data_IF_619983993424
#
_entry.id   IF_619983993424
#
_cell.length_a   1.000
_cell.length_b   1.000
_cell.length_c   1.000
_cell.angle_alpha   90.00
_cell.angle_beta   90.00
_cell.angle_gamma   90.00
#
_symmetry.space_group_name_H-M   'P 1'
#
loop_
_entity.id
_entity.type
_entity.pdbx_description
1 polymer ?
#
# COMPACT_ATOMS: atom_id res chain seq x y z
N UNK A 1 2.87 44.32 22.11
CA UNK A 1 2.43 43.43 22.23
C UNK A 1 2.46 42.81 20.75
N UNK A 2 3.01 41.27 20.28
CA UNK A 2 3.32 40.81 18.51
C UNK A 2 2.49 39.48 18.93
N UNK A 3 1.33 39.55 18.09
CA UNK A 3 0.74 38.41 18.27
C UNK A 3 0.13 38.12 17.20
N UNK A 4 -0.26 36.91 16.92
CA UNK A 4 -1.11 36.38 15.16
C UNK A 4 -2.05 35.86 15.21
N UNK A 5 -3.55 36.29 14.99
CA UNK A 5 -4.82 35.36 15.26
C UNK A 5 -4.90 35.48 13.79
N UNK A 6 -5.43 34.50 13.37
CA UNK A 6 -6.45 33.71 12.54
C UNK A 6 -7.52 33.20 12.76
N UNK A 7 -8.33 33.37 11.43
CA UNK A 7 -9.74 32.63 11.72
C UNK A 7 -9.59 31.71 10.66
N UNK A 8 -10.20 30.32 10.64
CA UNK A 8 -10.37 29.73 9.71
C UNK A 8 -11.66 28.61 9.43
N UNK A 9 -11.82 28.35 8.55
CA UNK A 9 -12.97 27.22 8.48
C UNK A 9 -12.37 26.02 8.05
N UNK A 10 -13.24 24.82 8.54
CA UNK A 10 -12.87 23.56 8.39
C UNK A 10 -13.97 22.54 8.62
N UNK A 11 -14.52 21.73 7.37
CA UNK A 11 -15.29 21.28 7.59
C UNK A 11 -17.19 21.94 7.95
N UNK A 12 -17.09 23.43 7.03
CA UNK A 12 -18.39 23.92 7.91
C UNK A 12 -18.76 24.56 9.41
N UNK A 13 -17.18 25.04 9.87
CA UNK A 13 -16.68 25.20 11.18
C UNK A 13 -15.93 26.08 11.48
N UNK A 14 -15.94 27.19 12.17
CA UNK A 14 -15.31 28.24 12.11
C UNK A 14 -14.76 28.05 12.82
N UNK A 15 -13.32 28.39 13.53
CA UNK A 15 -12.17 28.21 14.01
C UNK A 15 -10.98 29.51 14.52
N UNK A 16 -10.72 29.64 15.54
CA UNK A 16 -9.95 31.03 16.22
C UNK A 16 -9.03 30.57 16.64
N UNK A 17 -7.43 30.39 15.67
CA UNK A 17 -6.54 30.41 16.68
C UNK A 17 -5.50 31.57 17.07
N UNK A 18 -4.93 32.09 18.43
CA UNK A 18 -3.71 33.27 18.64
C UNK A 18 -3.27 32.19 18.54
N UNK A 19 -1.88 33.26 18.53
CA UNK A 19 -0.28 32.82 19.61
C UNK A 19 0.61 34.27 19.29
N UNK A 20 1.29 33.92 20.12
CA UNK A 20 2.25 34.86 20.61
C UNK A 20 3.46 34.16 20.88
N UNK A 21 4.73 34.90 20.60
CA UNK A 21 6.01 34.48 20.67
C UNK A 21 6.31 34.71 21.65
N UNK A 22 7.54 34.74 22.43
CA UNK A 22 8.32 34.93 23.41
C UNK A 22 8.63 36.16 23.47
N UNK A 23 8.50 37.02 23.86
CA UNK A 23 9.48 38.70 24.27
C UNK A 23 9.29 39.41 25.46
N UNK A 24 10.26 40.41 25.02
CA UNK A 24 10.92 41.16 26.69
C UNK A 24 9.49 42.33 26.48
N UNK A 25 8.38 42.82 27.99
CA UNK A 25 7.53 43.90 28.17
C UNK A 25 8.34 44.46 29.06
N UNK A 26 8.36 45.76 28.92
CA UNK A 26 8.26 46.44 30.87
C UNK A 26 7.46 46.20 31.73
N UNK A 27 7.95 45.99 32.75
CA UNK A 27 7.39 45.60 33.67
C UNK A 27 6.24 46.30 34.24
N UNK A 28 5.02 46.11 34.86
CA UNK A 28 3.95 46.72 35.25
C UNK A 28 4.04 47.49 36.62
N UNK A 29 5.08 46.80 37.74
CA UNK A 29 6.14 47.42 38.43
C UNK A 29 7.50 47.15 38.93
N UNK A 30 8.06 49.11 38.83
CA UNK A 30 9.36 49.21 38.78
C UNK A 30 9.92 49.19 37.93
N UNK A 31 11.37 49.29 37.36
CA UNK A 31 12.13 49.41 36.77
C UNK A 31 12.99 48.63 35.26
N UNK A 32 13.05 48.17 34.37
CA UNK A 32 13.31 46.93 33.28
C UNK A 32 12.33 46.45 33.14
N UNK A 33 12.90 45.28 32.20
CA UNK A 33 12.45 44.09 31.27
C UNK A 33 11.27 42.94 31.93
N UNK A 34 10.15 42.17 31.51
CA UNK A 34 10.56 41.24 32.54
C UNK A 34 9.78 39.98 30.83
N UNK A 35 10.45 38.79 30.76
CA UNK A 35 10.21 38.15 29.49
C UNK A 35 8.71 37.89 29.76
N UNK A 36 7.65 37.70 28.61
CA UNK A 36 6.35 37.25 27.92
C UNK A 36 6.31 35.82 27.94
N UNK A 37 6.37 34.74 27.92
CA UNK A 37 6.27 33.65 27.78
C UNK A 37 5.33 33.38 26.52
N UNK A 38 6.03 32.44 25.23
CA UNK A 38 4.91 32.48 24.32
C UNK A 38 3.72 31.36 25.19
N UNK A 39 2.91 31.65 24.10
CA UNK A 39 1.44 31.08 24.47
C UNK A 39 0.49 31.15 23.16
N UNK A 40 -0.28 30.38 23.22
CA UNK A 40 -1.81 30.15 22.30
C UNK A 40 -2.67 29.38 22.46
N UNK A 41 -3.63 30.21 21.80
CA UNK A 41 -5.12 29.50 22.28
C UNK A 41 -5.79 29.22 20.89
N UNK A 42 -6.60 28.14 21.05
CA UNK A 42 -7.64 27.88 19.93
C UNK A 42 -9.12 27.81 20.52
N UNK A 43 -9.91 28.19 19.53
CA UNK A 43 -11.25 28.58 19.83
C UNK A 43 -12.05 27.38 19.03
N UNK A 44 -12.73 26.55 19.61
CA UNK A 44 -13.76 26.01 18.59
C UNK A 44 -15.48 26.74 18.56
N UNK A 45 -15.67 26.23 17.61
CA UNK A 45 -17.28 26.73 17.39
C UNK A 45 -18.37 25.98 18.41
N UNK A 46 -18.05 24.63 18.90
CA UNK A 46 -18.96 23.93 19.47
C UNK A 46 -18.03 23.87 21.02
N UNK A 47 -17.50 24.40 21.43
CA UNK A 47 -16.99 24.44 22.65
C UNK A 47 -16.97 25.58 23.32
N UNK A 48 -17.41 25.50 24.57
CA UNK A 48 -17.33 26.54 25.64
C UNK A 48 -15.94 27.14 26.44
N UNK A 49 -15.09 26.11 26.70
CA UNK A 49 -13.83 26.42 26.74
C UNK A 49 -12.29 26.18 25.71
N UNK A 50 -12.06 27.11 25.28
CA UNK A 50 -10.91 27.23 24.54
C UNK A 50 -9.70 26.35 24.90
N UNK A 51 -9.02 25.61 23.95
CA UNK A 51 -7.79 24.98 24.44
C UNK A 51 -6.67 26.10 24.37
N UNK A 52 -5.66 26.17 25.35
CA UNK A 52 -4.97 27.16 26.07
C UNK A 52 -3.04 26.48 25.98
N UNK A 53 -2.28 27.27 25.72
CA UNK A 53 -0.66 26.60 26.21
C UNK A 53 -0.32 26.05 24.57
N UNK A 54 1.00 26.87 24.16
CA UNK A 54 1.58 26.32 22.82
C UNK A 54 1.97 25.15 22.33
N UNK A 55 1.75 23.97 23.04
CA UNK A 55 2.09 22.24 23.03
C UNK A 55 1.12 22.34 23.08
N UNK A 56 -0.36 22.19 23.49
CA UNK A 56 -1.60 21.70 23.88
C UNK A 56 -2.26 21.86 22.72
N UNK A 57 -2.58 23.36 21.98
CA UNK A 57 -2.79 23.82 20.69
C UNK A 57 -2.13 23.10 19.71
N UNK A 58 -0.71 23.21 19.34
CA UNK A 58 -0.29 22.51 18.69
C UNK A 58 -1.17 20.86 18.42
N UNK A 59 -0.86 20.09 19.30
CA UNK A 59 -1.69 18.82 19.35
C UNK A 59 -2.80 18.98 18.73
N UNK A 60 -3.50 20.04 19.04
CA UNK A 60 -5.20 20.16 18.77
C UNK A 60 -4.96 20.33 17.45
N UNK A 61 -4.45 21.45 17.05
CA UNK A 61 -4.67 21.81 15.52
C UNK A 61 -3.58 20.32 15.05
N UNK A 62 -3.02 19.58 14.99
CA UNK A 62 -2.73 18.63 14.17
C UNK A 62 -3.63 17.69 14.19
N UNK A 63 -4.32 17.51 15.29
CA UNK A 63 -5.15 16.36 15.43
C UNK A 63 -7.14 16.55 14.35
N UNK A 64 -7.05 18.18 14.33
CA UNK A 64 -8.08 19.01 13.59
C UNK A 64 -7.79 18.50 12.25
N UNK A 65 -6.76 19.34 11.89
CA UNK A 65 -6.74 19.31 10.36
C UNK A 65 -5.52 18.05 9.91
N UNK A 66 -5.57 16.85 10.83
CA UNK A 66 -4.71 15.83 10.68
C UNK A 66 -3.07 16.16 10.09
N UNK A 67 -2.54 17.15 9.74
CA UNK A 67 -1.23 17.79 9.56
C UNK A 67 -0.29 18.02 10.59
N UNK A 68 0.66 18.01 10.82
CA UNK A 68 1.99 18.56 11.43
C UNK A 68 2.26 20.12 10.63
N UNK A 69 3.32 20.56 11.68
CA UNK A 69 3.99 21.99 10.73
C UNK A 69 4.48 21.36 9.27
N UNK A 70 5.74 20.62 9.43
CA UNK A 70 6.37 19.97 8.43
C UNK A 70 5.26 19.50 7.24
N UNK A 71 4.43 19.05 7.12
CA UNK A 71 3.63 18.79 6.43
C UNK A 71 2.75 19.96 5.72
N UNK A 72 2.00 20.23 6.62
CA UNK A 72 1.47 21.86 6.22
C UNK A 72 2.53 23.05 5.27
N UNK A 73 3.83 22.50 6.18
CA UNK A 73 5.00 24.02 5.45
C UNK A 73 5.24 23.25 4.28
N UNK A 74 5.71 21.77 3.65
CA UNK A 74 5.55 21.33 2.80
C UNK A 74 4.65 21.53 1.47
N UNK A 75 3.13 21.44 2.00
CA UNK A 75 1.90 21.88 1.51
C UNK A 75 1.76 23.06 0.81
N UNK A 76 2.05 24.61 2.39
CA UNK A 76 2.03 25.71 1.73
C UNK A 76 3.07 26.48 1.41
N UNK A 77 4.53 25.79 1.27
CA UNK A 77 5.75 26.93 0.77
C UNK A 77 5.22 26.15 -0.67
N UNK A 78 4.99 24.93 -1.13
CA UNK A 78 4.82 25.06 -2.85
C UNK A 78 3.35 25.93 -3.24
N UNK A 79 2.94 27.35 -2.89
CA UNK A 79 2.08 28.08 -2.92
C UNK A 79 2.57 29.26 -3.37
N UNK A 80 3.88 29.42 -3.28
CA UNK A 80 4.66 30.27 -2.88
C UNK A 80 5.71 30.08 -4.74
N UNK A 81 6.25 29.20 -5.02
CA UNK A 81 6.23 28.50 -6.61
C UNK A 81 6.50 27.25 -7.51
N UNK A 82 5.30 26.06 -6.73
CA UNK A 82 5.52 24.97 -7.06
C UNK A 82 3.80 24.12 -7.38
N UNK A 83 3.00 25.46 -7.14
CA UNK A 83 1.44 24.86 -6.77
C UNK A 83 0.98 25.36 -8.74
N UNK A 84 1.53 26.41 -9.00
CA UNK A 84 1.59 26.59 -10.24
C UNK A 84 1.79 25.34 -11.14
N UNK A 85 2.50 24.69 -10.76
CA UNK A 85 3.67 23.72 -12.41
C UNK A 85 2.49 22.44 -11.43
N UNK A 86 2.23 22.02 -10.33
CA UNK A 86 1.40 20.74 -9.72
C UNK A 86 0.01 21.36 -10.96
N UNK A 87 -0.39 22.16 -10.94
CA UNK A 87 -1.39 22.47 -12.04
C UNK A 87 -1.26 22.72 -13.50
N UNK A 88 0.05 22.88 -13.56
CA UNK A 88 0.22 22.52 -15.25
C UNK A 88 0.76 21.57 -15.66
N UNK A 89 1.02 20.40 -14.68
CA UNK A 89 1.99 19.44 -14.49
C UNK A 89 1.48 18.43 -15.62
N UNK A 90 1.82 17.54 -16.60
CA UNK A 90 1.64 16.19 -17.27
C UNK A 90 0.85 15.33 -15.81
N UNK A 91 0.38 14.30 -16.10
CA UNK A 91 -0.03 13.77 -15.40
C UNK A 91 0.69 12.39 -14.52
N UNK A 92 1.81 12.69 -14.91
CA UNK A 92 3.08 11.70 -14.33
C UNK A 92 4.00 12.36 -13.44
N UNK A 93 4.03 13.74 -14.25
CA UNK A 93 4.77 14.59 -12.99
C UNK A 93 3.42 14.94 -11.49
N UNK A 94 2.57 15.26 -11.80
CA UNK A 94 1.09 15.61 -11.15
C UNK A 94 1.77 14.66 -9.73
N UNK A 95 1.57 13.21 -10.45
CA UNK A 95 1.59 11.98 -9.58
C UNK A 95 2.56 11.91 -8.57
N UNK A 96 4.30 12.57 -9.28
CA UNK A 96 5.05 12.29 -8.17
C UNK A 96 4.98 13.44 -6.91
N UNK A 97 4.74 14.66 -7.66
CA UNK A 97 4.12 15.97 -7.14
C UNK A 97 3.58 15.40 -6.17
N UNK A 98 2.60 15.08 -5.56
CA UNK A 98 1.62 14.40 -4.81
C UNK A 98 2.40 13.62 -4.08
N UNK A 99 2.55 12.64 -4.09
CA UNK A 99 3.23 11.52 -3.71
C UNK A 99 4.45 12.07 -2.85
N UNK A 100 5.25 13.37 -3.28
CA UNK A 100 6.30 14.05 -1.70
C UNK A 100 5.61 14.86 -0.85
N UNK A 101 4.26 15.06 -1.63
CA UNK A 101 3.71 15.87 -0.55
C UNK A 101 2.79 15.07 0.21
N UNK A 102 2.40 14.10 0.39
CA UNK A 102 1.42 13.19 1.15
C UNK A 102 2.43 11.99 1.99
N UNK A 103 3.82 11.99 1.28
CA UNK A 103 4.90 11.47 1.80
C UNK A 103 3.96 9.77 1.34
N UNK A 104 3.39 9.33 -0.01
CA UNK A 104 3.33 8.09 -0.14
C UNK A 104 4.33 7.66 -0.38
N UNK A 105 5.60 7.95 -0.38
CA UNK A 105 7.04 6.84 -0.92
C UNK A 105 6.77 5.62 -0.31
N UNK A 106 6.64 5.64 0.75
CA UNK A 106 6.17 3.96 1.51
C UNK A 106 5.27 2.92 0.85
N UNK A 107 4.11 3.70 0.30
CA UNK A 107 3.11 2.69 -0.19
C UNK A 107 3.66 2.50 -1.85
N UNK A 108 4.61 3.41 -2.06
CA UNK A 108 4.50 2.87 -3.64
C UNK A 108 5.91 1.70 -3.68
N UNK A 109 6.47 1.94 -2.80
CA UNK A 109 7.86 0.74 -2.55
C UNK A 109 6.85 -0.24 -1.71
N UNK A 110 5.89 -0.61 -1.03
CA UNK A 110 5.27 -1.56 -0.41
C UNK A 110 4.95 -2.69 -2.07
N UNK A 111 3.82 -1.51 -2.50
CA UNK A 111 3.43 -2.07 -4.46
C UNK A 111 4.60 -2.71 -4.92
N UNK A 112 5.47 -2.18 -4.84
CA UNK A 112 6.48 -2.68 -5.83
C UNK A 112 6.92 -4.06 -5.83
N UNK A 113 7.07 -4.10 -3.95
CA UNK A 113 7.68 -5.60 -3.37
C UNK A 113 6.48 -6.69 -3.56
N UNK A 114 5.43 -6.02 -3.60
CA UNK A 114 3.82 -6.92 -3.95
C UNK A 114 3.92 -7.61 -4.96
N UNK A 115 3.89 -6.39 -5.83
CA UNK A 115 4.52 -6.87 -7.62
C UNK A 115 5.24 -7.79 -8.09
N UNK A 116 6.76 -7.65 -7.62
CA UNK A 116 7.81 -7.89 -7.62
C UNK A 116 7.71 -9.69 -7.24
N UNK A 117 7.32 -9.84 -5.66
CA UNK A 117 6.99 -11.03 -5.34
C UNK A 117 5.52 -11.79 -6.03
N UNK A 118 4.33 -11.32 -6.15
CA UNK A 118 3.44 -11.73 -7.63
C UNK A 118 4.10 -12.34 -8.52
N UNK A 119 4.68 -11.51 -9.13
CA UNK A 119 5.49 -12.16 -10.30
C UNK A 119 6.40 -13.10 -10.69
N UNK A 120 6.99 -13.44 -8.69
CA UNK A 120 8.12 -14.50 -8.75
C UNK A 120 7.51 -15.38 -8.48
N UNK A 121 5.99 -15.57 -7.91
CA UNK A 121 5.18 -16.98 -7.44
C UNK A 121 4.28 -16.98 -9.07
N UNK A 122 4.21 -16.48 -9.76
CA UNK A 122 3.44 -16.76 -10.76
C UNK A 122 4.30 -17.33 -11.74
N UNK A 123 5.82 -17.37 -11.69
CA UNK A 123 6.42 -17.73 -12.74
C UNK A 123 6.98 -19.36 -11.81
N UNK A 124 7.02 -19.21 -10.44
CA UNK A 124 7.04 -20.63 -9.84
C UNK A 124 6.11 -21.54 -10.62
N UNK A 125 4.52 -20.57 -10.42
CA UNK A 125 3.51 -22.09 -10.73
C UNK A 125 3.95 -22.30 -12.81
N UNK A 126 4.00 -21.34 -13.54
CA UNK A 126 4.09 -21.39 -14.54
C UNK A 126 5.26 -22.10 -15.22
N UNK A 127 6.40 -22.31 -14.34
CA UNK A 127 7.74 -22.98 -14.47
C UNK A 127 7.10 -24.71 -13.84
N UNK A 128 6.72 -24.75 -12.91
CA UNK A 128 5.94 -25.88 -12.32
C UNK A 128 5.08 -26.53 -13.42
N UNK A 129 4.00 -25.89 -13.93
CA UNK A 129 3.20 -26.68 -14.67
C UNK A 129 3.73 -26.70 -15.95
N UNK A 130 5.10 -25.95 -17.05
CA UNK A 130 5.55 -26.53 -17.75
C UNK A 130 6.01 -27.74 -17.92
N UNK A 131 6.94 -27.92 -16.59
CA UNK A 131 7.51 -29.40 -16.07
C UNK A 131 6.59 -30.90 -16.26
N UNK A 132 5.21 -30.86 -15.36
CA UNK A 132 4.24 -30.95 -15.48
C UNK A 132 3.87 -31.68 -16.63
N UNK A 133 3.51 -30.61 -17.86
CA UNK A 133 3.03 -31.22 -19.17
C UNK A 133 4.26 -31.63 -20.20
N UNK A 134 5.56 -31.36 -19.88
CA UNK A 134 6.97 -31.99 -20.24
C UNK A 134 6.71 -33.69 -19.50
N UNK A 135 6.12 -34.03 -18.65
CA UNK A 135 5.97 -35.34 -17.78
C UNK A 135 5.12 -36.25 -18.43
N UNK A 136 3.89 -35.28 -18.47
CA UNK A 136 2.82 -36.20 -19.10
C UNK A 136 2.60 -35.81 -20.49
N UNK A 137 3.48 -35.76 -21.55
CA UNK A 137 3.93 -35.47 -23.20
C UNK A 137 4.80 -36.87 -22.98
N UNK A 138 5.68 -36.85 -22.24
CA UNK A 138 6.30 -38.01 -21.63
C UNK A 138 5.77 -39.36 -21.48
N UNK A 139 4.46 -39.33 -21.33
CA UNK A 139 3.51 -41.12 -20.73
C UNK A 139 3.38 -41.97 -21.86
N UNK A 140 3.91 -43.18 -22.14
CA UNK A 140 3.51 -44.08 -23.20
C UNK A 140 2.71 -45.26 -22.45
N UNK A 141 1.51 -45.51 -23.26
CA UNK A 141 0.94 -46.64 -23.30
C UNK A 141 0.65 -47.19 -24.23
N UNK A 142 0.22 -48.69 -23.75
CA UNK A 142 0.19 -50.01 -24.88
C UNK A 142 -0.33 -49.86 -26.04
N UNK A 143 -1.09 -50.88 -27.06
CA UNK A 143 -1.14 -50.67 -28.04
C UNK A 143 -3.26 -50.82 -28.04
N UNK A 144 -3.37 -50.70 -26.86
CA UNK A 144 -4.66 -50.61 -26.65
C UNK A 144 -5.73 -49.17 -26.92
N UNK A 145 -6.69 -49.14 -27.32
CA UNK A 145 -7.16 -48.54 -28.26
C UNK A 145 -7.78 -47.27 -27.32
N UNK A 146 -8.16 -47.93 -26.33
CA UNK A 146 -8.89 -47.27 -24.83
C UNK A 146 -7.95 -46.12 -24.00
N UNK A 147 -6.64 -46.99 -24.34
CA UNK A 147 -5.50 -46.03 -23.47
C UNK A 147 -4.95 -45.04 -24.12
N UNK A 148 -5.24 -45.48 -25.79
CA UNK A 148 -4.10 -44.27 -26.87
C UNK A 148 -5.20 -42.97 -26.67
N UNK A 149 -6.88 -43.50 -26.24
CA UNK A 149 -7.36 -42.53 -26.69
C UNK A 149 -7.91 -41.54 -25.12
N UNK A 150 -7.57 -42.11 -24.10
CA UNK A 150 -7.68 -41.47 -22.41
C UNK A 150 -6.43 -40.34 -22.70
N UNK A 151 -4.66 -41.32 -23.05
CA UNK A 151 -3.89 -40.40 -23.13
C UNK A 151 -3.38 -39.00 -23.73
N UNK A 152 -4.38 -39.37 -25.30
CA UNK A 152 -5.11 -37.95 -26.17
C UNK A 152 -5.63 -36.92 -25.11
N UNK A 153 -6.51 -37.55 -24.42
CA UNK A 153 -7.71 -36.67 -23.90
C UNK A 153 -6.54 -36.09 -22.21
N UNK A 154 -5.80 -36.61 -21.98
CA UNK A 154 -5.26 -35.92 -20.80
C UNK A 154 -3.54 -34.80 -21.41
N UNK A 155 -3.37 -35.49 -22.57
CA UNK A 155 -2.40 -34.57 -23.48
C UNK A 155 -3.13 -32.91 -23.56
N UNK A 156 -4.54 -33.23 -23.97
CA UNK A 156 -5.28 -32.28 -24.67
C UNK A 156 -5.38 -31.19 -23.17
N UNK A 157 -5.88 -31.77 -22.21
CA UNK A 157 -6.61 -30.90 -20.89
C UNK A 157 -5.17 -30.69 -20.00
N UNK A 158 -4.33 -30.20 -20.15
CA UNK A 158 -2.93 -29.92 -18.95
C UNK A 158 -3.19 -29.08 -17.95
N UNK A 159 -4.80 -29.13 -17.59
CA UNK A 159 -4.94 -27.90 -16.59
C UNK A 159 -5.01 -28.74 -14.73
N UNK A 160 -5.31 -27.97 -13.86
CA UNK A 160 -5.27 -28.38 -12.67
C UNK A 160 -5.83 -29.89 -12.52
N UNK A 161 -7.21 -29.62 -13.07
CA UNK A 161 -8.47 -30.91 -12.64
C UNK A 161 -8.01 -32.05 -13.89
N UNK A 162 -6.92 -31.24 -14.95
CA UNK A 162 -6.09 -32.99 -15.41
C UNK A 162 -5.07 -33.58 -14.79
N UNK A 163 -4.67 -33.10 -13.85
CA UNK A 163 -3.24 -33.93 -13.11
C UNK A 163 -4.19 -34.67 -12.21
N UNK A 164 -4.80 -35.14 -11.24
CA UNK A 164 -5.65 -35.96 -10.79
C UNK A 164 -5.89 -37.09 -11.67
N UNK A 165 -6.32 -36.92 -13.02
CA UNK A 165 -7.06 -37.70 -13.85
C UNK A 165 -5.69 -38.21 -14.60
N UNK A 166 -4.72 -37.61 -14.54
CA UNK A 166 -3.34 -38.24 -14.94
C UNK A 166 -3.07 -39.46 -13.87
N UNK A 167 -2.61 -39.13 -12.70
CA UNK A 167 -2.04 -39.67 -11.39
C UNK A 167 -3.41 -41.19 -11.98
N UNK A 168 -4.37 -40.97 -11.77
CA UNK A 168 -5.56 -42.07 -11.71
C UNK A 168 -5.28 -42.64 -13.27
N UNK A 169 -4.98 -42.12 -13.91
CA UNK A 169 -4.60 -43.49 -15.54
C UNK A 169 -3.07 -43.86 -15.26
N UNK A 170 -2.10 -43.33 -15.07
CA UNK A 170 -1.05 -43.76 -14.73
C UNK A 170 -1.11 -45.09 -13.93
N UNK A 171 -1.63 -44.66 -12.53
CA UNK A 171 -2.08 -46.24 -11.82
C UNK A 171 -2.40 -47.09 -12.54
N UNK A 172 -3.69 -47.06 -12.90
CA UNK A 172 -4.32 -47.97 -14.08
C UNK A 172 -3.62 -48.45 -14.86
N UNK A 173 -2.34 -47.85 -15.71
CA UNK A 173 -1.58 -48.42 -16.38
C UNK A 173 -0.86 -48.93 -15.52
N UNK A 174 -0.26 -48.83 -14.79
CA UNK A 174 1.25 -49.68 -13.50
C UNK A 174 0.07 -51.01 -13.12
N UNK A 175 -1.09 -51.21 -13.00
CA UNK A 175 -1.29 -52.05 -12.42
C UNK A 175 -2.01 -53.06 -13.88
N UNK A 176 -2.19 -52.81 -14.53
CA UNK A 176 -2.38 -53.27 -15.55
C UNK A 176 -1.09 -53.80 -16.36
N UNK A 177 0.06 -53.12 -16.51
CA UNK A 177 1.08 -53.93 -16.72
C UNK A 177 1.74 -54.85 -15.67
N UNK A 178 1.85 -54.72 -14.04
CA UNK A 178 1.92 -55.39 -13.46
C UNK A 178 0.99 -56.72 -13.21
N UNK A 179 0.23 -56.61 -13.76
CA UNK A 179 -0.71 -57.70 -13.97
C UNK A 179 -0.51 -58.80 -15.36
N UNK A 180 -0.21 -58.15 -16.30
CA UNK A 180 0.23 -58.42 -17.38
C UNK A 180 1.77 -59.23 -17.38
N UNK A 181 2.76 -58.86 -16.29
CA UNK A 181 3.80 -59.21 -15.73
C UNK A 181 3.80 -60.77 -15.02
N UNK A 182 2.76 -60.92 -14.45
CA UNK A 182 2.30 -61.53 -13.35
C UNK A 182 1.73 -63.05 -13.93
N UNK A 183 1.17 -62.35 -15.46
CA UNK A 183 0.64 -63.76 -16.43
C UNK A 183 2.20 -64.40 -16.66
N UNK A 184 2.65 -63.21 -17.75
CA UNK A 184 4.07 -63.55 -18.19
C UNK A 184 5.60 -64.70 -17.38
N UNK A 185 4.92 -64.86 -16.82
CA UNK A 185 6.07 -65.37 -15.34
C UNK A 185 5.47 -66.76 -14.59
N UNK A 186 4.17 -66.53 -14.76
CA UNK A 186 3.59 -68.23 -14.36
C UNK A 186 3.42 -69.32 -15.60
N UNK A 187 3.71 -68.58 -16.53
CA UNK A 187 4.06 -69.29 -18.13
C UNK A 187 5.43 -70.24 -18.32
#
# INVERSE_FOLDING_TARGET
PTFVKMEFEYRNKKYVIERNPEYERPKIHGEGTTTQSANATLIYPDKDTPVTGSSNVTVAINELIGLDYEQFTQIAMIAQNDFLKLLLADTDERRKIFSKIFNTYPYEKLQLKLGDEAKRLRRLVDDQNKSISQYIDGIRCGDSFVARQQLEAIKNNKTENGIENTIDFIEELINNDQDLLKVLTKG
#
